data_IF_678569570622
#
_entry.id   IF_678569570622
#
_cell.length_a   1.000
_cell.length_b   1.000
_cell.length_c   1.000
_cell.angle_alpha   90.00
_cell.angle_beta   90.00
_cell.angle_gamma   90.00
#
_symmetry.space_group_name_H-M   'P 1'
#
loop_
_entity.id
_entity.type
_entity.pdbx_description
1 polymer ?
#
# COMPACT_ATOMS: atom_id res chain seq x y z
N UNK A 1 4.69 -27.55 -25.97
CA UNK A 1 4.67 -26.41 -25.61
C UNK A 1 5.99 -25.59 -24.39
N UNK A 2 6.47 -24.82 -24.91
CA UNK A 2 7.49 -24.17 -24.04
C UNK A 2 6.96 -23.19 -23.29
N UNK A 3 7.29 -23.18 -22.12
CA UNK A 3 6.49 -21.90 -21.15
C UNK A 3 6.08 -20.70 -21.85
N UNK A 4 7.89 -19.79 -22.70
CA UNK A 4 7.68 -18.94 -23.57
C UNK A 4 6.18 -19.20 -24.08
N UNK A 5 5.87 -19.88 -24.78
CA UNK A 5 4.73 -20.07 -25.98
C UNK A 5 3.28 -19.91 -24.97
N UNK A 6 3.37 -20.47 -23.71
CA UNK A 6 1.96 -20.29 -22.62
C UNK A 6 1.88 -18.61 -21.96
N UNK A 7 2.89 -17.90 -21.96
CA UNK A 7 2.59 -16.46 -21.59
C UNK A 7 2.35 -15.83 -22.43
N UNK A 8 2.30 -16.11 -23.92
CA UNK A 8 2.07 -14.71 -24.53
C UNK A 8 1.49 -13.93 -24.86
N UNK A 9 1.72 -12.69 -25.24
CA UNK A 9 1.14 -11.42 -24.75
C UNK A 9 -0.16 -11.22 -24.56
N UNK A 10 -0.87 -11.31 -26.01
CA UNK A 10 -1.93 -11.53 -26.44
C UNK A 10 -3.13 -12.84 -25.58
N UNK A 11 -2.84 -13.61 -24.96
CA UNK A 11 -3.47 -14.57 -24.26
C UNK A 11 -3.38 -15.03 -23.25
N UNK A 12 -2.74 -14.28 -22.59
CA UNK A 12 -2.57 -14.73 -20.94
C UNK A 12 -3.54 -13.78 -19.85
N UNK A 13 -3.96 -14.70 -19.07
CA UNK A 13 -4.82 -14.07 -17.50
C UNK A 13 -3.94 -13.74 -17.01
N UNK A 14 -2.40 -13.64 -16.86
CA UNK A 14 -2.03 -12.58 -15.74
C UNK A 14 -2.34 -11.30 -15.55
N UNK A 15 -2.64 -10.62 -16.14
CA UNK A 15 -2.90 -9.17 -16.06
C UNK A 15 -4.80 -9.77 -15.20
N UNK A 16 -5.61 -10.30 -15.61
CA UNK A 16 -6.23 -10.86 -14.81
C UNK A 16 -6.20 -11.01 -13.35
N UNK A 17 -5.40 -11.57 -13.08
CA UNK A 17 -4.60 -12.53 -11.91
C UNK A 17 -4.35 -11.17 -11.32
N UNK A 18 -3.43 -9.87 -12.12
CA UNK A 18 -2.60 -8.90 -11.24
C UNK A 18 -4.03 -8.26 -10.61
N UNK A 19 -5.05 -7.93 -11.67
CA UNK A 19 -6.35 -7.43 -10.89
C UNK A 19 -7.01 -7.78 -10.00
N UNK A 20 -7.21 -9.30 -9.87
CA UNK A 20 -7.71 -9.94 -8.98
C UNK A 20 -7.09 -9.98 -7.67
N UNK A 21 -5.68 -10.27 -7.64
CA UNK A 21 -4.85 -10.04 -6.38
C UNK A 21 -5.06 -8.13 -5.78
N UNK A 22 -4.72 -7.40 -6.51
CA UNK A 22 -5.05 -6.11 -6.86
C UNK A 22 -6.50 -5.81 -5.95
N UNK A 23 -7.58 -6.18 -6.37
CA UNK A 23 -8.56 -6.31 -6.11
C UNK A 23 -8.69 -6.96 -4.34
N UNK A 24 -8.03 -8.03 -4.04
CA UNK A 24 -7.96 -8.16 -2.78
C UNK A 24 -7.35 -7.63 -1.86
N UNK A 25 -5.97 -7.06 -2.41
CA UNK A 25 -5.23 -5.83 -1.32
C UNK A 25 -5.91 -4.58 -1.20
N UNK A 26 -6.73 -4.24 -2.19
CA UNK A 26 -7.79 -3.19 -1.61
C UNK A 26 -9.33 -3.58 -1.10
N UNK A 27 -9.46 -4.38 -0.64
CA UNK A 27 -10.36 -5.46 0.16
C UNK A 27 -9.77 -5.02 1.49
N UNK A 28 -8.59 -5.88 1.73
CA UNK A 28 -7.82 -5.74 2.76
C UNK A 28 -7.37 -4.02 3.60
N UNK A 29 -7.70 -3.46 2.86
CA UNK A 29 -7.34 -1.95 3.28
C UNK A 29 -8.62 -1.49 3.77
N UNK A 30 -9.91 -1.73 3.20
CA UNK A 30 -11.03 -1.34 3.61
C UNK A 30 -11.31 -2.36 5.51
N UNK A 31 -11.06 -3.03 5.51
CA UNK A 31 -11.33 -3.51 6.83
C UNK A 31 -10.45 -2.66 7.74
N UNK A 32 -9.86 -2.19 8.07
CA UNK A 32 -8.73 -1.01 8.82
C UNK A 32 -10.03 -0.07 9.55
N UNK A 33 -10.57 0.70 7.77
CA UNK A 33 -11.41 1.81 8.10
C UNK A 33 -12.77 1.30 8.92
N UNK A 34 -13.54 0.20 9.08
CA UNK A 34 -14.40 -0.09 9.41
C UNK A 34 -14.52 -0.55 10.49
N UNK A 35 -13.44 -0.54 11.48
CA UNK A 35 -13.17 -1.60 12.42
C UNK A 35 -13.77 -2.58 12.76
N UNK A 36 -14.27 -2.99 12.17
CA UNK A 36 -14.82 -4.77 12.47
C UNK A 36 -13.60 -5.76 11.68
N UNK A 37 -12.32 -5.87 12.34
CA UNK A 37 -11.09 -6.49 11.62
C UNK A 37 -11.60 -8.27 11.58
N UNK A 38 -11.33 -8.29 10.54
CA UNK A 38 -11.75 -10.04 10.48
C UNK A 38 -10.30 -10.83 11.65
N UNK A 39 -10.37 -12.39 12.01
CA UNK A 39 -9.50 -13.19 12.84
C UNK A 39 -8.31 -13.03 11.89
N UNK A 40 -6.97 -12.35 13.07
CA UNK A 40 -5.86 -12.45 12.79
C UNK A 40 -5.08 -13.14 11.81
N UNK A 41 -5.20 -14.57 11.84
CA UNK A 41 -4.81 -15.45 10.38
C UNK A 41 -5.65 -15.31 9.54
N UNK A 42 -6.96 -15.15 8.96
CA UNK A 42 -7.60 -14.25 8.04
C UNK A 42 -6.67 -13.26 7.31
N UNK A 43 -6.55 -11.98 8.47
CA UNK A 43 -6.25 -10.88 8.15
C UNK A 43 -4.65 -10.94 7.87
N UNK A 44 -3.81 -12.14 7.77
CA UNK A 44 -2.53 -12.48 7.85
C UNK A 44 -2.37 -13.38 6.58
N UNK A 45 -3.48 -13.73 5.97
CA UNK A 45 -3.44 -14.98 4.42
C UNK A 45 -3.71 -13.96 3.72
N UNK A 46 -4.63 -12.78 3.76
CA UNK A 46 -5.02 -12.28 2.89
C UNK A 46 -4.06 -10.90 2.67
N UNK A 47 -3.06 -10.59 3.43
CA UNK A 47 -1.67 -9.92 3.17
C UNK A 47 -1.10 -10.88 2.79
N UNK A 48 -0.65 -11.92 3.38
CA UNK A 48 0.55 -12.47 2.53
C UNK A 48 0.15 -13.18 1.20
N UNK A 49 -0.86 -13.43 1.19
CA UNK A 49 -1.57 -13.74 -0.18
C UNK A 49 -1.41 -12.97 -1.79
N UNK A 50 -2.46 -12.03 -1.20
CA UNK A 50 -2.35 -10.64 -2.20
C UNK A 50 -1.60 -10.05 -2.16
N UNK A 51 -0.72 -9.55 -1.54
CA UNK A 51 0.54 -8.73 -1.69
C UNK A 51 1.79 -9.32 -2.17
N UNK A 52 1.69 -10.40 -1.69
CA UNK A 52 3.10 -11.19 -2.08
C UNK A 52 2.93 -11.69 -3.71
N UNK A 53 1.81 -12.49 -3.63
CA UNK A 53 1.17 -12.96 -5.20
C UNK A 53 1.05 -11.81 -6.03
N UNK A 54 0.60 -10.36 -5.88
CA UNK A 54 0.80 -9.17 -6.62
C UNK A 54 2.02 -8.91 -7.03
N UNK A 55 3.04 -8.88 -5.89
CA UNK A 55 4.44 -9.06 -6.22
C UNK A 55 5.59 -9.65 -7.17
N UNK A 56 4.59 -10.89 -6.98
CA UNK A 56 5.92 -12.22 -7.62
C UNK A 56 5.21 -12.22 -9.13
N UNK A 57 3.70 -12.07 -9.32
CA UNK A 57 3.19 -11.97 -10.83
C UNK A 57 3.86 -11.04 -11.73
N UNK A 58 3.73 -9.41 -10.96
CA UNK A 58 4.30 -8.11 -11.63
C UNK A 58 5.84 -8.16 -11.74
N UNK A 59 6.31 -8.46 -10.87
CA UNK A 59 7.80 -8.77 -10.76
C UNK A 59 8.21 -9.60 -11.96
N UNK A 60 7.92 -10.98 -11.83
CA UNK A 60 8.11 -11.83 -13.51
C UNK A 60 7.52 -11.05 -14.69
N UNK A 61 6.33 -10.51 -14.95
CA UNK A 61 6.13 -9.74 -15.66
C UNK A 61 7.20 -8.24 -16.28
N UNK A 62 7.64 -7.58 -15.32
CA UNK A 62 8.34 -6.47 -15.39
C UNK A 62 9.81 -7.07 -16.01
N UNK A 63 10.18 -8.25 -15.28
CA UNK A 63 12.23 -9.06 -15.74
C UNK A 63 11.79 -9.08 -16.83
N UNK A 64 10.51 -9.59 -17.43
CA UNK A 64 10.18 -10.37 -19.20
C UNK A 64 10.38 -8.72 -19.95
N UNK A 65 9.63 -7.72 -19.14
CA UNK A 65 9.59 -7.28 -20.15
C UNK A 65 11.16 -6.03 -20.74
N UNK A 66 11.99 -6.65 -19.55
CA UNK A 66 12.96 -5.91 -19.34
C UNK A 66 14.12 -6.73 -20.26
N UNK A 67 14.11 -7.77 -20.61
CA UNK A 67 14.67 -8.98 -21.05
C UNK A 67 14.36 -9.18 -22.53
N UNK A 68 12.86 -8.63 -23.11
CA UNK A 68 12.20 -8.15 -24.37
C UNK A 68 12.91 -7.45 -25.13
N UNK A 69 12.84 -5.89 -24.14
CA UNK A 69 13.34 -4.76 -24.49
C UNK A 69 14.29 -3.77 -23.60
N UNK A 70 15.65 -3.81 -23.65
CA UNK A 70 16.27 -3.64 -22.90
C UNK A 70 16.63 -2.12 -22.80
N UNK A 71 15.88 -0.97 -22.87
CA UNK A 71 16.14 0.29 -23.15
C UNK A 71 15.79 0.72 -21.47
N UNK A 72 16.23 1.40 -21.03
CA UNK A 72 16.06 1.87 -19.71
C UNK A 72 15.10 3.07 -19.75
N UNK A 73 15.30 3.90 -20.56
CA UNK A 73 14.16 5.23 -21.05
C UNK A 73 13.37 4.52 -21.15
N UNK A 74 12.90 3.47 -22.38
CA UNK A 74 11.36 3.33 -22.94
C UNK A 74 10.79 2.86 -21.57
N UNK A 75 11.68 1.80 -20.80
CA UNK A 75 11.34 0.98 -19.63
C UNK A 75 10.75 1.70 -18.67
N UNK A 76 11.40 2.45 -18.14
CA UNK A 76 11.04 3.69 -16.48
C UNK A 76 10.12 4.62 -17.62
N UNK A 77 10.01 5.12 -18.78
CA UNK A 77 8.86 5.71 -19.11
C UNK A 77 7.31 5.04 -19.24
N UNK A 78 7.56 3.92 -20.28
CA UNK A 78 6.57 3.25 -19.63
C UNK A 78 5.44 2.67 -18.33
N UNK A 79 6.71 2.42 -17.46
CA UNK A 79 6.15 2.56 -16.06
C UNK A 79 5.58 3.60 -15.44
N UNK A 80 6.11 5.08 -15.71
CA UNK A 80 6.37 6.13 -14.95
C UNK A 80 4.58 6.79 -15.61
N UNK A 81 4.52 6.18 -17.31
CA UNK A 81 2.92 6.53 -17.84
C UNK A 81 1.83 5.31 -17.23
N UNK A 82 2.12 4.68 -16.67
CA UNK A 82 1.09 3.43 -15.91
C UNK A 82 1.12 3.55 -14.65
N UNK A 83 1.66 4.16 -13.86
CA UNK A 83 2.06 4.99 -12.09
C UNK A 83 1.49 5.99 -11.95
N UNK A 84 1.59 7.09 -12.33
CA UNK A 84 1.99 8.30 -12.25
C UNK A 84 0.40 9.24 -12.12
N UNK A 85 -0.19 8.76 -13.37
CA UNK A 85 -1.33 9.23 -13.96
C UNK A 85 -2.48 9.59 -12.68
N UNK A 86 -2.09 7.47 -12.35
CA UNK A 86 -3.23 7.34 -11.48
C UNK A 86 -2.95 7.76 -10.19
N UNK A 87 -2.11 8.05 -9.47
CA UNK A 87 -1.26 8.06 -8.38
C UNK A 87 -1.93 9.79 -8.21
N UNK A 88 -1.08 11.12 -8.91
CA UNK A 88 -1.73 12.24 -8.87
C UNK A 88 -3.02 12.08 -9.34
N UNK A 89 -3.90 11.57 -10.19
CA UNK A 89 -5.28 11.65 -9.85
C UNK A 89 -5.64 11.08 -8.50
N UNK A 90 -5.26 10.25 -7.72
CA UNK A 90 -5.64 10.02 -6.37
C UNK A 90 -5.66 10.92 -5.49
N UNK A 91 -4.35 11.35 -5.45
CA UNK A 91 -3.89 12.49 -4.60
C UNK A 91 -4.53 13.83 -4.62
N UNK A 92 -5.01 14.16 -5.95
CA UNK A 92 -5.78 15.32 -5.76
C UNK A 92 -7.61 15.06 -5.80
N UNK A 93 -7.80 14.35 -6.13
CA UNK A 93 -8.84 13.80 -5.90
C UNK A 93 -9.72 13.82 -3.98
N UNK A 94 -8.42 12.82 -3.42
CA UNK A 94 -8.07 13.04 -1.92
C UNK A 94 -8.21 14.56 -1.24
N UNK A 95 -7.42 15.28 -2.00
CA UNK A 95 -6.84 16.74 -1.33
C UNK A 95 -8.13 17.33 -0.95
N UNK A 96 -8.45 17.59 -2.56
CA UNK A 96 -9.51 18.45 -2.76
C UNK A 96 -10.84 18.19 -3.19
N UNK A 97 -11.62 16.54 -2.85
CA UNK A 97 -12.85 16.16 -3.12
C UNK A 97 -13.12 15.55 -1.70
N UNK A 98 -12.19 14.78 -1.54
CA UNK A 98 -12.42 13.81 -0.21
C UNK A 98 -12.17 14.38 1.13
N UNK A 99 -10.76 15.08 1.54
CA UNK A 99 -11.13 16.22 2.42
C UNK A 99 -11.78 16.96 2.85
N UNK A 100 -12.31 17.96 1.74
CA UNK A 100 -13.25 18.96 1.99
C UNK A 100 -14.81 18.45 2.50
N UNK A 101 -15.00 17.18 2.05
CA UNK A 101 -16.40 16.49 1.95
C UNK A 101 -16.84 15.93 3.48
N UNK A 102 -15.57 15.51 3.48
CA UNK A 102 -15.32 14.87 5.57
C UNK A 102 -15.39 16.12 6.34
N UNK A 103 -14.48 16.83 5.71
CA UNK A 103 -14.76 18.64 6.87
C UNK A 103 -16.46 18.97 6.94
N UNK A 104 -17.17 19.34 5.32
CA UNK A 104 -18.31 19.66 5.21
C UNK A 104 -19.30 18.93 6.56
N UNK A 105 -19.44 17.51 6.19
CA UNK A 105 -20.11 16.38 6.99
C UNK A 105 -19.66 16.60 8.34
N UNK A 106 -18.68 17.04 8.75
CA UNK A 106 -18.20 17.08 10.33
C UNK A 106 -18.70 18.54 10.53
N UNK A 107 -19.42 19.27 9.69
CA UNK A 107 -19.85 20.51 10.13
C UNK A 107 -18.48 21.84 10.20
N UNK A 108 -17.12 21.26 9.46
CA UNK A 108 -16.28 22.41 10.09
C UNK A 108 -16.48 23.63 8.17
N UNK A 109 -15.95 24.38 8.87
CA UNK A 109 -15.59 25.36 7.99
C UNK A 109 -14.12 24.50 6.19
N UNK A 110 -15.13 24.68 5.29
CA UNK A 110 -14.29 24.40 3.81
C UNK A 110 -13.29 24.84 3.82
N UNK A 111 -13.69 26.29 4.00
CA UNK A 111 -12.61 27.77 3.54
C UNK A 111 -11.72 27.48 4.39
N UNK A 112 -11.42 27.45 5.43
CA UNK A 112 -10.54 27.38 6.37
C UNK A 112 -9.40 26.23 5.70
N UNK A 113 -9.78 24.91 5.97
CA UNK A 113 -8.94 23.98 5.64
C UNK A 113 -8.39 24.34 3.96
N UNK A 114 -9.30 24.88 2.47
CA UNK A 114 -8.53 25.36 1.54
C UNK A 114 -7.44 26.42 1.59
N UNK A 115 -7.79 27.44 2.37
CA UNK A 115 -6.97 28.29 2.71
C UNK A 115 -5.71 27.96 3.82
N UNK A 116 -5.89 27.25 4.29
CA UNK A 116 -4.71 26.34 5.55
C UNK A 116 -3.50 26.30 4.37
N UNK A 117 -3.84 25.76 3.55
CA UNK A 117 -2.77 25.06 2.44
C UNK A 117 -2.41 23.55 2.37
N UNK A 118 -3.30 23.28 3.74
CA UNK A 118 -3.31 21.53 3.94
C UNK A 118 -3.33 20.67 2.88
N UNK A 119 -4.33 21.00 2.02
CA UNK A 119 -4.03 20.21 0.57
C UNK A 119 -3.43 20.29 -0.35
N UNK A 120 -2.81 21.35 -0.32
CA UNK A 120 -1.81 21.54 -1.31
C UNK A 120 -0.30 20.76 -1.07
N UNK A 121 0.01 20.71 0.49
CA UNK A 121 0.96 20.68 1.14
C UNK A 121 0.83 19.02 1.10
N UNK A 122 -0.12 18.36 1.02
CA UNK A 122 -0.20 16.94 0.92
C UNK A 122 0.31 16.35 -0.30
N UNK A 123 -0.48 17.35 -1.28
CA UNK A 123 0.27 16.84 -2.97
C UNK A 123 1.67 17.06 -2.87
N UNK A 124 1.94 18.14 -2.77
CA UNK A 124 3.82 18.25 -2.73
C UNK A 124 4.22 17.40 -1.93
N UNK A 125 4.00 17.01 -1.00
CA UNK A 125 5.16 16.48 0.00
C UNK A 125 4.76 14.91 -0.32
N UNK A 126 3.54 14.34 -0.93
CA UNK A 126 3.91 12.70 -1.34
C UNK A 126 3.73 13.09 -3.03
N UNK A 127 4.06 14.44 -3.69
CA UNK A 127 4.50 14.16 -4.76
C UNK A 127 5.28 13.44 -5.81
N UNK A 128 6.40 12.81 -4.76
CA UNK A 128 7.56 12.41 -4.91
C UNK A 128 7.32 11.04 -5.13
N UNK A 129 6.22 9.89 -4.93
CA UNK A 129 5.98 8.62 -4.72
C UNK A 129 6.47 8.49 -2.88
N UNK A 130 7.24 9.48 -2.70
CA UNK A 130 7.20 9.38 -0.82
C UNK A 130 6.69 9.40 -0.25
N UNK A 131 5.61 8.31 0.13
CA UNK A 131 4.49 8.13 0.99
C UNK A 131 5.01 9.03 2.00
N UNK A 132 4.88 10.14 2.55
CA UNK A 132 5.57 10.79 3.32
C UNK A 132 4.51 11.71 4.50
N UNK A 133 3.40 12.23 3.92
CA UNK A 133 2.26 12.84 4.61
C UNK A 133 0.61 11.83 4.68
N UNK A 134 0.65 11.32 5.39
CA UNK A 134 -0.42 10.66 5.59
C UNK A 134 -2.09 11.17 6.11
N UNK A 135 -1.91 12.51 6.17
CA UNK A 135 -2.94 13.37 6.44
C UNK A 135 -2.74 14.71 5.98
N UNK A 136 -4.20 15.31 5.78
CA UNK A 136 -4.76 15.93 4.90
C UNK A 136 -4.77 17.31 6.38
N UNK A 137 -4.16 18.16 6.46
CA UNK A 137 -4.62 19.00 7.46
C UNK A 137 -5.15 18.37 8.75
N UNK A 138 -4.56 17.89 9.04
CA UNK A 138 -5.40 17.16 10.37
C UNK A 138 -6.66 15.80 10.20
N UNK A 139 -6.76 15.88 9.07
CA UNK A 139 -8.21 15.42 8.64
C UNK A 139 -7.76 13.86 8.38
N UNK A 140 -8.56 12.61 8.29
CA UNK A 140 -9.86 12.67 8.83
C UNK A 140 -9.75 12.37 10.78
N UNK A 141 -10.72 13.42 11.39
CA UNK A 141 -10.86 13.33 12.49
C UNK A 141 -12.48 12.36 13.07
N UNK A 142 -12.42 11.70 13.93
CA UNK A 142 -13.85 10.91 14.43
C UNK A 142 -13.72 9.49 13.63
N UNK A 143 -12.95 8.87 13.13
CA UNK A 143 -13.24 7.65 12.66
C UNK A 143 -11.73 7.20 13.64
N UNK A 144 -11.81 5.32 13.52
CA UNK A 144 -10.82 4.07 13.98
C UNK A 144 -9.91 4.62 13.89
N UNK A 145 -9.81 5.52 12.54
CA UNK A 145 -8.27 5.23 12.21
C UNK A 145 -7.90 6.57 11.80
N UNK A 146 -8.11 8.25 12.63
CA UNK A 146 -8.09 9.49 12.38
C UNK A 146 -6.38 9.48 11.43
N UNK A 147 -6.18 10.19 10.71
CA UNK A 147 -5.15 11.17 10.03
C UNK A 147 -4.75 9.83 8.98
N UNK A 148 -5.26 9.06 8.59
CA UNK A 148 -5.05 8.50 7.16
C UNK A 148 -5.75 7.96 6.26
N UNK A 149 -5.54 9.12 4.89
CA UNK A 149 -6.49 9.01 3.75
C UNK A 149 -5.97 7.63 2.74
N UNK A 150 -4.81 7.63 2.52
CA UNK A 150 -5.07 6.70 1.71
C UNK A 150 -3.76 5.33 1.96
N UNK A 151 -3.78 4.66 2.59
CA UNK A 151 -3.35 3.72 3.67
C UNK A 151 -2.30 2.14 2.04
N UNK A 152 -3.56 2.56 1.10
CA UNK A 152 -3.22 1.35 0.62
C UNK A 152 -1.69 2.09 -0.66
N UNK A 153 -1.36 3.33 -0.65
CA UNK A 153 -0.51 4.03 -1.78
C UNK A 153 0.99 3.27 -1.23
N UNK A 154 1.12 2.69 0.28
CA UNK A 154 2.59 2.20 0.87
C UNK A 154 2.78 1.49 -0.35
N UNK A 155 2.43 0.28 -0.30
CA UNK A 155 2.47 -0.70 -1.47
C UNK A 155 2.84 -0.42 -3.12
N UNK A 156 2.48 0.79 -3.22
CA UNK A 156 3.05 1.61 -4.33
C UNK A 156 4.51 1.74 -4.49
N UNK A 157 4.58 2.55 -3.43
CA UNK A 157 6.57 2.91 -3.22
C UNK A 157 7.01 1.57 -3.70
N UNK A 158 6.71 0.16 -2.72
CA UNK A 158 7.33 -0.86 -3.29
C UNK A 158 7.30 -1.76 -4.40
N UNK A 159 6.66 -1.07 -5.42
CA UNK A 159 6.11 -1.32 -6.70
C UNK A 159 7.14 -0.70 -7.25
N UNK A 160 7.53 0.82 -7.44
CA UNK A 160 8.60 1.56 -7.45
C UNK A 160 9.51 1.16 -7.29
N UNK A 161 10.46 0.97 -6.15
CA UNK A 161 12.02 -0.06 -6.11
C UNK A 161 11.62 -1.41 -6.62
N UNK A 162 10.44 -1.92 -6.75
CA UNK A 162 11.06 -3.53 -7.66
C UNK A 162 11.31 -2.69 -8.99
N UNK A 163 11.00 -2.02 -9.53
CA UNK A 163 11.24 -1.51 -11.22
C UNK A 163 11.94 -0.66 -11.06
N UNK A 164 12.84 -0.39 -10.23
CA UNK A 164 14.15 0.37 -10.26
C UNK A 164 15.32 -1.02 -9.75
N UNK A 165 15.11 -1.43 -9.02
CA UNK A 165 16.06 -2.97 -8.82
C UNK A 165 16.17 -4.22 -10.10
N UNK A 166 14.81 -4.30 -10.98
CA UNK A 166 15.07 -4.82 -12.12
C UNK A 166 15.77 -3.88 -12.92
N UNK A 167 15.63 -2.64 -13.10
CA UNK A 167 16.21 -2.08 -14.27
C UNK A 167 17.96 -1.89 -13.69
N UNK A 168 18.22 -2.18 -12.31
CA UNK A 168 19.76 -1.92 -11.98
C UNK A 168 20.21 -3.12 -12.52
N UNK A 169 19.63 -4.15 -11.75
CA UNK A 169 20.32 -5.59 -12.38
C UNK A 169 20.02 -6.03 -13.67
N UNK A 170 19.13 -5.41 -14.45
CA UNK A 170 18.92 -5.04 -16.15
C UNK A 170 20.91 -4.12 -16.72
N UNK A 171 20.93 -3.10 -16.16
CA UNK A 171 21.53 -1.97 -16.51
C UNK A 171 23.30 -3.06 -16.11
N UNK A 172 23.42 -3.93 -14.79
CA UNK A 172 24.47 -4.34 -14.62
C UNK A 172 24.78 -5.85 -15.50
N UNK A 173 24.02 -5.94 -16.39
CA UNK A 173 24.45 -7.04 -17.43
C UNK A 173 23.82 -8.96 -17.15
N UNK A 174 23.28 -8.49 -15.45
CA UNK A 174 23.05 -9.72 -14.44
C UNK A 174 21.95 -9.99 -14.95
N UNK A 175 21.18 -9.17 -15.64
CA UNK A 175 19.17 -10.05 -16.18
C UNK A 175 19.80 -11.33 -17.22
N UNK A 176 20.36 -11.39 -17.93
CA UNK A 176 20.66 -12.42 -18.75
C UNK A 176 21.44 -13.98 -18.04
N UNK A 177 21.73 -13.61 -17.10
CA UNK A 177 22.16 -15.02 -16.18
C UNK A 177 21.23 -15.60 -15.65
N UNK A 178 21.67 -16.95 -15.66
CA UNK A 178 20.02 -17.63 -15.79
C UNK A 178 19.84 -18.21 -14.02
N UNK A 179 21.15 -17.54 -13.40
CA UNK A 179 21.48 -17.63 -11.84
C UNK A 179 20.86 -16.71 -11.25
N UNK A 180 20.80 -15.48 -12.00
CA UNK A 180 20.55 -14.17 -10.79
C UNK A 180 19.18 -14.57 -10.54
N UNK A 181 18.26 -15.09 -11.23
CA UNK A 181 16.89 -15.00 -10.69
C UNK A 181 16.75 -16.26 -9.51
N UNK A 182 17.38 -17.58 -9.30
CA UNK A 182 17.34 -18.34 -7.96
C UNK A 182 18.25 -18.04 -7.43
N UNK A 183 19.59 -16.71 -7.57
CA UNK A 183 20.24 -16.17 -6.27
C UNK A 183 19.21 -15.38 -5.37
N UNK A 184 18.45 -14.63 -6.34
CA UNK A 184 17.32 -13.48 -5.55
C UNK A 184 16.64 -14.62 -5.03
N UNK A 185 16.19 -15.04 -5.49
CA UNK A 185 14.61 -16.33 -4.83
C UNK A 185 15.34 -16.86 -3.54
N UNK A 186 16.65 -17.39 -3.54
CA UNK A 186 17.18 -17.97 -2.49
C UNK A 186 17.24 -16.19 -1.16
N UNK A 187 17.98 -15.66 -1.93
CA UNK A 187 17.90 -14.42 -0.76
C UNK A 187 17.30 -13.91 -0.18
N UNK A 188 15.98 -13.27 -1.10
CA UNK A 188 15.55 -13.14 0.05
C UNK A 188 14.33 -14.10 0.44
N UNK A 189 13.94 -15.15 -0.07
CA UNK A 189 13.90 -16.46 1.23
C UNK A 189 14.67 -16.39 2.64
N UNK A 190 15.77 -16.47 2.47
CA UNK A 190 16.75 -16.23 3.37
C UNK A 190 16.80 -14.97 4.19
N UNK A 191 16.51 -14.07 3.44
CA UNK A 191 16.08 -12.74 4.55
C UNK A 191 14.82 -12.57 5.28
N UNK A 192 13.65 -13.32 3.99
CA UNK A 192 12.33 -13.70 5.06
C UNK A 192 12.15 -14.25 6.16
N UNK A 193 12.86 -15.62 5.93
CA UNK A 193 13.19 -16.58 7.25
C UNK A 193 13.63 -16.01 8.50
N UNK A 194 14.79 -14.68 7.88
CA UNK A 194 15.57 -14.32 9.46
C UNK A 194 15.14 -13.24 9.93
N UNK A 195 14.32 -12.70 9.28
CA UNK A 195 13.04 -11.21 9.88
C UNK A 195 11.83 -11.90 10.27
N UNK A 196 11.58 -11.52 11.26
CA UNK A 196 10.36 -11.90 12.19
C UNK A 196 9.35 -11.09 10.87
N UNK A 197 7.92 -12.14 11.01
CA UNK A 197 6.87 -11.89 9.89
C UNK A 197 6.56 -10.25 9.99
N UNK A 198 5.78 -9.67 9.19
CA UNK A 198 5.59 -8.04 9.25
C UNK A 198 4.03 -8.61 9.90
N UNK A 199 4.13 -8.51 10.98
CA UNK A 199 2.64 -8.58 11.74
C UNK A 199 1.76 -7.11 11.51
N UNK A 200 0.85 -7.35 11.30
CA UNK A 200 -0.05 -5.86 11.72
C UNK A 200 -0.15 -4.74 12.53
N UNK A 201 0.36 -3.91 12.55
CA UNK A 201 0.78 -2.67 13.38
C UNK A 201 -0.78 -2.85 14.92
N UNK A 202 -0.28 -3.33 15.85
CA UNK A 202 -0.90 -3.53 16.93
C UNK A 202 -1.38 -5.41 17.77
N UNK A 203 -0.57 -5.89 16.84
CA UNK A 203 -0.03 -7.11 17.62
C UNK A 203 1.12 -7.24 17.80
N UNK A 204 2.19 -6.47 17.34
CA UNK A 204 3.38 -6.48 17.89
C UNK A 204 4.06 -5.57 18.85
N UNK A 205 5.38 -5.84 18.81
CA UNK A 205 6.35 -5.26 20.39
C UNK A 205 5.94 -3.69 20.42
N UNK A 206 5.50 -2.79 19.50
CA UNK A 206 5.38 -1.52 18.75
C UNK A 206 4.77 -0.95 19.88
N UNK A 207 5.47 0.12 20.41
CA UNK A 207 4.36 0.93 21.62
C UNK A 207 2.94 1.47 21.13
N UNK A 208 1.58 1.02 21.62
CA UNK A 208 0.68 1.20 21.02
C UNK A 208 0.44 2.81 20.89
N UNK A 209 -0.06 3.56 20.34
CA UNK A 209 0.04 5.16 20.37
C UNK A 209 -1.45 5.69 21.65
N UNK A 210 -0.31 6.95 21.79
CA UNK A 210 -1.27 7.43 23.20
C UNK A 210 -2.84 7.38 22.81
N UNK A 211 -3.25 7.61 21.80
CA UNK A 211 -4.88 7.69 21.61
C UNK A 211 -5.78 6.79 22.00
N UNK A 212 -5.31 5.39 22.30
CA UNK A 212 -6.45 4.67 22.53
C UNK A 212 -6.56 4.26 23.85
N UNK A 213 -5.53 4.90 24.83
CA UNK A 213 -6.09 4.59 26.18
C UNK A 213 -7.38 5.79 26.56
N UNK A 214 -7.96 6.58 25.88
CA UNK A 214 -8.65 7.15 26.39
C UNK A 214 -10.67 6.85 26.34
N UNK A 215 -10.08 5.88 25.36
CA UNK A 215 -11.82 5.35 25.10
C UNK A 215 -12.53 4.36 26.02
N UNK A 216 -11.44 3.81 26.75
CA UNK A 216 -11.94 2.39 27.18
C UNK A 216 -12.12 2.80 28.95
N UNK A 217 -12.31 4.31 29.28
CA UNK A 217 -13.33 4.99 30.58
C UNK A 217 -14.40 4.91 30.16
N UNK A 218 -15.41 3.24 29.92
CA UNK A 218 -16.67 3.38 30.70
C UNK A 218 -16.78 3.39 32.20
N UNK A 219 -17.60 4.11 32.56
CA UNK A 219 -17.64 3.94 34.03
C UNK A 219 -18.82 2.62 34.26
N UNK A 220 -18.15 1.68 35.38
CA UNK A 220 -18.73 0.86 36.02
C UNK A 220 -19.98 1.72 36.46
N UNK A 221 -21.42 0.57 36.25
CA UNK A 221 -22.38 0.63 36.71
C UNK A 221 -22.53 0.64 38.21
N UNK A 222 -22.60 1.49 38.85
CA UNK A 222 -22.05 1.23 40.73
C UNK A 222 -23.11 0.32 41.68
N UNK A 223 -23.76 -1.03 41.59
CA UNK A 223 -24.33 -1.68 42.16
C UNK A 223 -23.68 -2.14 43.50
N UNK A 224 -24.61 -1.96 45.12
CA UNK A 224 -24.32 -2.94 46.01
C UNK A 224 -24.02 -1.70 46.87
N UNK A 225 -25.21 -1.00 47.70
CA UNK A 225 -25.54 -1.83 48.87
C UNK A 225 -25.05 -1.95 50.45
N UNK A 226 -25.17 -0.63 51.07
CA UNK A 226 -25.30 -1.94 52.88
C UNK A 226 -24.11 -1.76 53.86
N UNK A 227 -24.25 -1.24 54.88
CA UNK A 227 -23.86 -1.80 56.19
C UNK A 227 -22.82 -1.11 56.75
N UNK A 228 -22.17 -0.09 57.30
CA UNK A 228 -23.14 -0.44 58.94
C UNK A 228 -23.10 1.13 59.50
#
# INVERSE_FOLDING_TARGET
MTLGQAFNGGNNALNAWRLVLAAEVMLWHCWPITGRMPPAATLQLLFSIGVDGFFAISGFLITRSWLDDPHVRDYLTARALRILPGYYACLIVTAFAFAPLSVALQGGSVGELVCSGGPLEYVLKNSAVAYVHLDVGGTPSGIPHSGLWNGSLWSLVWEVICYLAVAGVGLAGLAHHRWVSPAILVVATGLATAMPPMTFPGYGPFPRSPCVRRSCSRPEPSSINGER
#
